data_IF_065395263938
#
_entry.id   IF_065395263938
#
_cell.length_a   1.000
_cell.length_b   1.000
_cell.length_c   1.000
_cell.angle_alpha   90.00
_cell.angle_beta   90.00
_cell.angle_gamma   90.00
#
_symmetry.space_group_name_H-M   'P 1'
#
loop_
_entity.id
_entity.type
_entity.pdbx_description
1 polymer ?
#
# COMPACT_ATOMS: atom_id res chain seq x y z
N UNK A 1 -9.94 10.08 11.78
CA UNK A 1 -9.89 10.63 13.39
C UNK A 1 -10.64 11.85 13.16
N UNK A 2 -11.07 12.68 14.55
CA UNK A 2 -11.41 13.80 14.95
C UNK A 2 -10.63 14.04 16.43
N UNK A 3 -9.85 15.07 16.25
CA UNK A 3 -9.14 15.34 17.13
C UNK A 3 -8.04 16.88 16.85
N UNK A 4 -8.49 17.57 18.08
CA UNK A 4 -7.49 19.42 18.26
C UNK A 4 -5.65 18.45 17.34
N UNK A 5 -5.41 19.66 16.83
CA UNK A 5 -4.19 19.68 15.75
C UNK A 5 -3.21 19.30 16.70
N UNK A 6 -2.66 19.65 17.84
CA UNK A 6 -1.39 18.88 18.16
C UNK A 6 -1.35 17.44 18.80
N UNK A 7 -3.18 16.99 19.03
CA UNK A 7 -2.99 15.56 19.05
C UNK A 7 -2.95 14.79 18.05
N UNK A 8 -3.60 15.46 17.23
CA UNK A 8 -4.00 14.65 15.68
C UNK A 8 -2.94 14.41 15.03
N UNK A 9 -1.90 15.59 14.94
CA UNK A 9 -0.40 15.43 14.49
C UNK A 9 0.33 13.97 15.19
N UNK A 10 0.34 13.89 16.42
CA UNK A 10 0.64 12.62 17.14
C UNK A 10 0.05 11.57 17.12
N UNK A 11 -1.08 11.83 16.53
CA UNK A 11 -1.79 10.39 16.73
C UNK A 11 -1.91 9.71 15.22
N UNK A 12 -1.63 10.53 14.27
CA UNK A 12 -1.16 10.07 12.77
C UNK A 12 -0.33 9.87 12.65
N UNK A 13 0.78 10.31 13.23
CA UNK A 13 2.12 9.78 13.36
C UNK A 13 2.10 8.14 13.96
N UNK A 14 1.10 8.12 14.60
CA UNK A 14 1.37 6.87 15.40
C UNK A 14 0.59 5.97 14.34
N UNK A 15 0.03 6.09 13.46
CA UNK A 15 -0.74 5.10 12.52
C UNK A 15 -2.06 4.93 12.93
N UNK A 16 -3.26 5.95 13.69
CA UNK A 16 -4.30 5.52 14.32
C UNK A 16 -5.05 6.06 13.24
N UNK A 17 -5.61 5.71 12.74
CA UNK A 17 -7.03 6.00 11.32
C UNK A 17 -7.66 6.67 12.44
N UNK A 18 -8.97 5.72 12.87
CA UNK A 18 -10.09 5.96 13.89
C UNK A 18 -10.20 6.43 15.25
N UNK A 19 -10.42 7.63 15.73
CA UNK A 19 -10.22 7.83 17.21
C UNK A 19 -11.05 9.16 17.43
N UNK A 20 -11.71 9.39 18.48
CA UNK A 20 -12.27 10.61 18.75
C UNK A 20 -11.42 11.43 19.97
N UNK A 21 -10.51 12.39 20.01
CA UNK A 21 -9.90 13.18 21.16
C UNK A 21 -10.39 14.36 21.50
N UNK A 22 -9.97 14.74 22.57
CA UNK A 22 -10.98 16.25 22.97
C UNK A 22 -9.82 16.79 24.13
N UNK A 23 -8.92 18.11 24.04
CA UNK A 23 -8.66 18.67 25.25
C UNK A 23 -9.03 18.99 25.92
N UNK A 24 -9.37 19.12 27.22
CA UNK A 24 -9.81 19.75 28.42
C UNK A 24 -9.42 20.41 29.46
N UNK A 25 -7.82 20.41 29.35
CA UNK A 25 -7.28 21.67 29.60
C UNK A 25 -6.41 22.54 29.26
N UNK A 26 -5.15 22.61 29.38
CA UNK A 26 -4.43 23.71 28.25
C UNK A 26 -4.74 23.30 27.00
N UNK A 27 -4.59 24.81 26.45
CA UNK A 27 -4.73 25.03 25.07
C UNK A 27 -3.44 24.85 24.30
N UNK A 28 -2.25 25.42 24.97
CA UNK A 28 -0.65 25.05 24.77
C UNK A 28 -0.19 23.63 24.28
N UNK A 29 0.17 23.84 22.62
CA UNK A 29 0.40 22.61 22.11
C UNK A 29 1.65 22.10 22.27
N UNK A 30 2.43 21.99 23.50
CA UNK A 30 3.61 21.51 24.12
C UNK A 30 2.81 20.78 25.40
N UNK A 31 2.10 21.23 26.22
CA UNK A 31 1.24 20.60 26.87
C UNK A 31 0.32 19.37 26.67
N UNK A 32 0.12 19.64 25.47
CA UNK A 32 -1.32 18.80 24.73
C UNK A 32 -1.19 17.68 24.00
N UNK A 33 0.75 17.96 23.58
CA UNK A 33 1.35 17.20 23.38
C UNK A 33 1.86 16.14 24.21
N UNK A 34 2.53 16.56 25.64
CA UNK A 34 3.00 15.99 26.77
C UNK A 34 2.00 15.09 27.31
N UNK A 35 0.36 15.46 27.39
CA UNK A 35 -0.88 14.83 27.96
C UNK A 35 -0.98 14.00 26.93
N UNK A 36 -1.17 14.09 25.65
CA UNK A 36 -1.15 12.94 24.38
C UNK A 36 -0.50 11.95 24.54
N UNK A 37 0.86 11.85 24.66
CA UNK A 37 1.98 11.08 24.96
C UNK A 37 1.58 10.36 26.11
N UNK A 38 1.45 11.04 27.74
CA UNK A 38 1.24 10.12 28.53
C UNK A 38 -0.53 9.25 28.57
N UNK A 39 -1.25 9.86 28.07
CA UNK A 39 -2.51 9.26 27.70
C UNK A 39 -2.67 7.61 27.12
N UNK A 40 -1.39 7.64 25.76
CA UNK A 40 -1.24 6.24 24.71
C UNK A 40 -0.28 5.92 26.06
N UNK A 41 0.49 5.71 26.26
CA UNK A 41 1.02 5.46 27.68
C UNK A 41 0.60 4.38 28.62
N UNK A 42 -0.72 5.18 29.12
CA UNK A 42 -1.65 4.69 30.49
C UNK A 42 -2.72 3.10 29.56
N UNK A 43 -2.76 3.32 28.22
CA UNK A 43 -3.35 2.31 27.39
C UNK A 43 -2.35 0.45 27.65
N UNK A 44 -3.45 -0.34 28.34
CA UNK A 44 -2.88 -1.58 28.72
C UNK A 44 -3.55 -2.40 27.36
N UNK A 45 -2.47 -3.47 27.00
CA UNK A 45 -3.48 -4.58 26.20
C UNK A 45 -3.82 -5.43 27.06
N UNK A 46 -4.85 -6.24 26.09
CA UNK A 46 -6.07 -6.97 26.97
C UNK A 46 -5.44 -7.89 27.57
N UNK A 47 -4.34 -8.84 26.36
CA UNK A 47 -3.59 -9.80 27.15
C UNK A 47 -2.77 -9.69 28.30
N UNK A 48 -2.09 -8.71 28.70
CA UNK A 48 -1.48 -7.90 29.68
C UNK A 48 -2.34 -8.01 30.54
N UNK A 49 -3.77 -7.44 30.74
CA UNK A 49 -4.77 -6.88 31.45
C UNK A 49 -4.57 -8.62 31.96
N UNK A 50 -5.36 -9.72 31.33
CA UNK A 50 -5.35 -11.11 31.23
C UNK A 50 -4.12 -11.87 32.23
N UNK A 51 -2.93 -11.92 31.87
CA UNK A 51 -2.03 -12.61 32.38
C UNK A 51 -1.61 -11.95 33.69
N UNK A 52 -2.05 -10.54 34.27
CA UNK A 52 -1.67 -9.96 35.24
C UNK A 52 -2.83 -10.56 36.57
N UNK A 53 -4.14 -10.76 35.77
CA UNK A 53 -5.31 -11.47 36.22
C UNK A 53 -5.53 -12.40 36.48
N UNK A 54 -4.70 -13.96 35.97
CA UNK A 54 -4.49 -14.64 35.69
C UNK A 54 -5.63 -15.76 35.11
N UNK A 55 -6.12 -15.25 34.49
CA UNK A 55 -7.80 -15.23 33.70
C UNK A 55 -7.69 -15.35 32.65
N UNK A 56 -7.99 -16.33 31.73
CA UNK A 56 -8.05 -16.17 30.35
C UNK A 56 -8.87 -14.96 29.38
N UNK A 57 -8.07 -15.04 28.10
CA UNK A 57 -8.67 -13.66 27.62
C UNK A 57 -9.86 -13.50 27.40
N UNK A 58 -10.85 -14.19 27.10
CA UNK A 58 -12.16 -14.73 27.10
C UNK A 58 -12.92 -14.22 28.21
N UNK A 59 -12.81 -14.27 29.55
CA UNK A 59 -12.76 -13.82 30.59
C UNK A 59 -12.87 -11.80 30.92
N UNK A 60 -11.69 -11.78 29.96
CA UNK A 60 -11.37 -10.37 30.27
C UNK A 60 -11.55 -9.04 29.16
N UNK A 61 -11.58 -9.47 28.21
CA UNK A 61 -12.05 -8.43 26.87
C UNK A 61 -13.67 -8.78 25.98
N UNK A 62 -13.84 -8.04 25.89
CA UNK A 62 -15.76 -8.28 25.45
C UNK A 62 -15.71 -8.92 24.34
N UNK A 63 -17.08 -9.73 23.79
CA UNK A 63 -16.83 -10.30 22.56
C UNK A 63 -16.45 -9.40 21.21
N UNK A 64 -17.09 -8.06 21.20
CA UNK A 64 -17.20 -7.17 20.44
C UNK A 64 -15.69 -6.74 19.92
N UNK A 65 -14.87 -7.00 21.22
CA UNK A 65 -13.19 -6.29 20.80
C UNK A 65 -12.28 -7.81 20.54
N UNK A 66 -12.99 -9.00 20.94
CA UNK A 66 -12.46 -10.32 20.27
C UNK A 66 -12.54 -10.46 19.04
N UNK A 67 -14.17 -10.24 18.33
CA UNK A 67 -13.93 -9.89 17.09
C UNK A 67 -13.21 -8.65 16.21
N UNK A 68 -13.03 -8.01 16.68
CA UNK A 68 -12.08 -6.62 16.27
C UNK A 68 -10.78 -7.38 15.85
N UNK A 69 -10.41 -8.06 16.84
CA UNK A 69 -8.86 -8.53 16.87
C UNK A 69 -8.64 -9.56 15.88
N UNK A 70 -9.38 -10.54 16.26
CA UNK A 70 -9.39 -11.03 14.91
C UNK A 70 -9.38 -11.14 13.25
N UNK A 71 -10.25 -9.83 13.12
CA UNK A 71 -10.48 -9.35 11.68
C UNK A 71 -9.85 -8.61 11.61
N UNK A 72 -8.89 -7.85 12.50
CA UNK A 72 -7.59 -7.39 12.25
C UNK A 72 -6.42 -7.95 12.20
N UNK A 73 -6.16 -9.15 12.63
CA UNK A 73 -5.08 -10.05 12.59
C UNK A 73 -5.54 -10.98 11.12
N UNK A 74 -6.39 -11.09 10.74
CA UNK A 74 -6.66 -11.96 9.14
C UNK A 74 -6.29 -10.90 8.28
N UNK A 75 -6.58 -9.31 8.62
CA UNK A 75 -6.34 -8.49 7.49
C UNK A 75 -4.74 -8.39 7.57
N UNK A 76 -4.04 -8.19 8.34
CA UNK A 76 -2.66 -8.20 8.88
C UNK A 76 -1.86 -9.36 8.40
N UNK A 77 -2.79 -10.99 8.11
CA UNK A 77 -2.16 -11.57 7.91
C UNK A 77 -2.30 -11.91 6.40
N UNK A 78 -3.15 -11.43 5.63
CA UNK A 78 -3.27 -11.25 4.44
C UNK A 78 -2.35 -9.96 4.00
N UNK A 79 -2.36 -9.01 4.80
CA UNK A 79 -1.54 -8.14 4.19
C UNK A 79 -0.01 -8.42 3.88
N UNK A 80 0.28 -9.32 5.15
CA UNK A 80 1.47 -10.09 5.05
C UNK A 80 1.97 -11.57 3.82
N UNK A 81 1.02 -12.02 3.72
CA UNK A 81 1.12 -12.55 2.06
C UNK A 81 1.01 -12.32 0.88
N UNK A 82 0.44 -10.86 0.34
CA UNK A 82 1.02 -10.21 0.02
C UNK A 82 1.97 -9.23 -0.34
N UNK A 83 2.88 -9.09 0.83
CA UNK A 83 4.32 -8.39 0.86
C UNK A 83 5.11 -9.15 0.85
N UNK A 84 5.04 -10.74 0.42
CA UNK A 84 6.38 -11.40 -0.33
C UNK A 84 6.80 -10.97 -1.59
N UNK A 85 7.42 -10.05 -1.63
CA UNK A 85 8.97 -9.71 -2.93
C UNK A 85 7.99 -9.32 -4.10
N UNK A 86 7.93 -8.56 -4.89
CA UNK A 86 8.11 -7.78 -6.70
C UNK A 86 8.82 -8.83 -7.10
N UNK A 87 8.64 -9.86 -7.46
CA UNK A 87 9.13 -11.11 -8.52
C UNK A 87 9.61 -9.63 -9.48
N UNK A 88 10.44 -9.46 -10.45
CA UNK A 88 10.67 -8.50 -11.52
C UNK A 88 9.78 -9.01 -12.08
N UNK A 89 8.58 -8.58 -12.51
CA UNK A 89 7.66 -9.20 -13.25
C UNK A 89 7.96 -8.47 -14.78
N UNK A 90 8.36 -8.97 -15.81
CA UNK A 90 8.75 -7.94 -17.13
C UNK A 90 7.51 -8.38 -17.88
N UNK A 91 6.84 -7.01 -18.75
CA UNK A 91 5.62 -6.93 -19.49
C UNK A 91 6.43 -6.83 -20.90
N UNK A 92 6.34 -7.98 -21.59
CA UNK A 92 6.42 -7.99 -23.59
C UNK A 92 5.47 -7.44 -23.56
N UNK A 93 5.59 -5.91 -24.36
CA UNK A 93 4.77 -5.18 -24.76
C UNK A 93 4.88 -5.31 -26.55
N UNK A 94 3.78 -5.52 -27.49
CA UNK A 94 4.31 -5.84 -28.37
C UNK A 94 2.85 -4.79 -28.72
N UNK A 95 3.30 -3.99 -29.93
CA UNK A 95 2.66 -3.21 -31.04
C UNK A 95 1.93 -4.02 -31.77
N UNK A 96 0.16 -3.84 -32.37
CA UNK A 96 -0.32 -4.80 -32.63
C UNK A 96 -1.12 -3.53 -33.66
N UNK A 97 -1.80 -2.74 -33.25
CA UNK A 97 -2.20 -1.65 -34.49
C UNK A 97 -1.47 -0.90 -34.39
N UNK A 98 -1.55 -0.20 -35.40
CA UNK A 98 -1.13 1.29 -36.47
C UNK A 98 -1.16 2.30 -36.07
N UNK A 99 0.23 3.35 -35.25
CA UNK A 99 -0.24 4.45 -35.16
C UNK A 99 -0.90 5.54 -36.00
N UNK A 100 -1.94 5.19 -37.06
CA UNK A 100 -2.22 6.50 -38.07
C UNK A 100 -3.69 6.34 -37.58
N UNK A 101 -3.83 7.52 -37.24
CA UNK A 101 -5.06 8.27 -36.54
C UNK A 101 -4.69 8.74 -34.81
N UNK A 102 -3.90 7.94 -34.37
CA UNK A 102 -3.54 8.03 -32.84
C UNK A 102 -2.97 9.51 -32.06
N UNK A 103 -3.69 9.42 -30.95
CA UNK A 103 -3.49 11.46 -30.59
C UNK A 103 -2.09 11.15 -30.54
N UNK A 104 -1.54 12.59 -30.27
CA UNK A 104 0.21 12.82 -29.70
C UNK A 104 0.65 12.33 -28.89
N UNK A 105 -0.19 12.52 -27.71
CA UNK A 105 0.08 11.88 -26.16
C UNK A 105 0.43 10.08 -26.30
N UNK A 106 -0.56 9.56 -27.18
CA UNK A 106 -0.24 7.88 -27.39
C UNK A 106 0.67 7.44 -28.15
N UNK A 107 1.17 8.56 -29.12
CA UNK A 107 2.26 8.70 -30.38
C UNK A 107 3.89 8.63 -29.37
N UNK A 108 3.70 9.66 -28.30
CA UNK A 108 4.81 9.24 -27.66
C UNK A 108 4.54 8.50 -26.67
N UNK A 109 3.85 8.26 -26.30
CA UNK A 109 3.86 6.98 -25.34
C UNK A 109 4.61 5.76 -26.19
N UNK A 110 4.10 5.24 -26.98
CA UNK A 110 4.98 4.22 -27.96
C UNK A 110 6.15 4.51 -28.56
N UNK A 111 6.82 5.67 -28.60
CA UNK A 111 7.60 6.48 -28.65
C UNK A 111 8.83 5.93 -27.65
N UNK A 112 8.12 6.25 -25.93
CA UNK A 112 8.04 6.19 -25.14
C UNK A 112 9.02 4.51 -24.77
N UNK A 113 8.25 3.91 -24.92
CA UNK A 113 8.06 2.12 -24.76
C UNK A 113 9.15 1.22 -25.82
N UNK A 114 9.55 2.24 -26.71
CA UNK A 114 10.45 1.95 -27.83
C UNK A 114 9.69 1.16 -29.03
N UNK A 115 8.30 1.34 -28.98
CA UNK A 115 7.73 0.29 -30.07
C UNK A 115 7.64 1.33 -31.46
N UNK A 116 8.54 0.99 -32.25
CA UNK A 116 8.65 2.28 -33.31
C UNK A 116 7.82 1.22 -35.09
N UNK A 117 7.87 -0.19 -35.22
CA UNK A 117 7.01 -0.60 -35.78
C UNK A 117 5.98 -1.92 -35.67
N UNK A 118 4.70 -1.77 -36.47
CA UNK A 118 4.10 -2.93 -36.11
C UNK A 118 4.47 -4.29 -35.71
N UNK A 119 3.86 -5.33 -34.42
CA UNK A 119 4.41 -6.54 -34.47
C UNK A 119 6.20 -6.36 -33.92
N UNK A 120 6.30 -4.65 -33.45
CA UNK A 120 7.74 -5.07 -32.58
C UNK A 120 7.54 -5.14 -30.96
N UNK A 121 8.40 -5.91 -30.24
CA UNK A 121 7.83 -6.15 -28.83
C UNK A 121 9.44 -5.37 -28.15
N UNK A 122 9.06 -5.19 -26.96
CA UNK A 122 9.71 -4.68 -26.39
C UNK A 122 9.41 -5.01 -24.85
N UNK A 123 10.90 -5.72 -24.16
CA UNK A 123 10.54 -6.27 -22.91
C UNK A 123 10.82 -5.19 -21.75
N UNK A 124 9.97 -4.91 -20.61
CA UNK A 124 9.92 -3.82 -20.02
C UNK A 124 9.60 -4.67 -18.59
N UNK A 125 10.27 -3.67 -17.49
CA UNK A 125 9.83 -3.94 -16.21
C UNK A 125 8.46 -3.49 -16.02
N UNK A 126 7.87 -4.63 -14.98
CA UNK A 126 6.49 -3.94 -14.43
C UNK A 126 6.82 -2.55 -13.30
N UNK A 127 6.58 -1.46 -13.80
CA UNK A 127 6.81 -0.43 -13.18
C UNK A 127 5.63 0.33 -13.13
N UNK A 128 4.80 1.41 -12.01
CA UNK A 128 3.78 2.24 -12.16
C UNK A 128 3.72 3.04 -12.94
N UNK A 129 5.03 3.10 -13.66
CA UNK A 129 5.31 4.30 -14.87
C UNK A 129 5.16 3.22 -16.15
N UNK A 130 5.65 2.05 -16.33
CA UNK A 130 5.40 1.20 -17.65
C UNK A 130 3.73 0.80 -17.23
N UNK A 131 3.28 0.76 -16.71
CA UNK A 131 1.60 0.34 -16.55
C UNK A 131 0.79 1.25 -16.96
N UNK A 132 1.38 3.08 -16.25
CA UNK A 132 0.59 4.39 -16.84
C UNK A 132 0.81 4.60 -18.03
N UNK A 133 1.94 4.49 -18.79
CA UNK A 133 2.45 4.51 -20.12
C UNK A 133 1.23 3.73 -21.12
N UNK A 134 1.15 2.40 -20.67
CA UNK A 134 0.46 1.32 -21.20
C UNK A 134 -1.71 2.10 -20.90
N UNK A 135 -1.57 2.25 -19.39
CA UNK A 135 -3.13 2.17 -20.29
C UNK A 135 -3.48 3.58 -21.18
N UNK A 136 -2.62 4.50 -21.33
CA UNK A 136 -3.05 5.43 -22.54
C UNK A 136 -2.64 5.07 -23.64
N UNK A 137 -2.01 3.57 -23.94
CA UNK A 137 -2.16 3.46 -25.36
C UNK A 137 -3.13 1.39 -25.79
N UNK A 138 -3.53 1.47 -24.50
CA UNK A 138 -4.05 0.15 -24.68
C UNK A 138 -4.94 -0.95 -25.53
N UNK A 139 -5.46 0.17 -26.67
CA UNK A 139 -5.92 -0.48 -27.87
C UNK A 139 -4.97 -0.52 -28.46
N UNK A 140 -3.71 -0.08 -28.85
CA UNK A 140 -2.68 -0.28 -29.63
C UNK A 140 -1.49 -1.38 -29.73
N UNK A 141 -1.78 -1.57 -28.12
CA UNK A 141 -0.81 -2.56 -27.76
C UNK A 141 -1.62 -3.89 -27.00
N UNK A 142 -0.58 -5.42 -27.16
CA UNK A 142 -1.51 -6.21 -26.46
C UNK A 142 0.20 -6.44 -25.47
N UNK A 143 -0.04 -6.88 -24.13
CA UNK A 143 1.06 -7.02 -23.16
C UNK A 143 0.54 -8.33 -22.52
N UNK A 144 1.23 -8.99 -22.92
CA UNK A 144 2.58 -10.54 -22.50
C UNK A 144 2.98 -10.27 -20.80
N UNK A 145 2.20 -10.85 -19.55
CA UNK A 145 2.84 -10.69 -18.80
C UNK A 145 3.63 -12.33 -18.63
N UNK A 146 5.28 -11.67 -18.98
CA UNK A 146 6.42 -12.88 -18.75
C UNK A 146 6.80 -12.63 -17.59
N UNK A 147 7.21 -13.92 -16.52
CA UNK A 147 7.66 -14.25 -15.80
C UNK A 147 9.13 -15.08 -16.19
N UNK A 148 10.25 -13.92 -16.42
CA UNK A 148 11.47 -15.10 -17.32
C UNK A 148 12.44 -14.87 -16.03
N UNK A 149 12.56 -16.18 -15.86
CA UNK A 149 13.56 -16.99 -14.86
C UNK A 149 14.49 -16.67 -15.54
N UNK A 150 15.03 -16.38 -14.90
CA UNK A 150 16.97 -15.87 -15.84
C UNK A 150 17.69 -16.52 -16.17
N UNK A 151 17.93 -16.79 -17.75
CA UNK A 151 18.45 -17.47 -18.50
C UNK A 151 19.89 -16.90 -19.21
N UNK A 152 20.84 -17.26 -18.39
CA UNK A 152 22.00 -16.27 -19.08
C UNK A 152 22.54 -15.85 -20.62
N UNK A 153 23.59 -15.48 -20.37
CA UNK A 153 24.11 -14.50 -21.43
C UNK A 153 24.19 -15.45 -23.04
N UNK A 154 24.21 -14.50 -24.10
CA UNK A 154 25.78 -14.85 -24.70
C UNK A 154 25.44 -13.30 -25.54
N UNK A 155 27.00 -12.74 -25.80
CA UNK A 155 27.41 -12.68 -26.70
C UNK A 155 26.74 -12.37 -28.23
N UNK A 156 27.34 -11.17 -28.90
CA UNK A 156 28.37 -10.19 -29.95
C UNK A 156 28.40 -9.14 -29.85
#
# INVERSE_FOLDING_TARGET
>A
MIAGGAARAVLECAGVHDILAKSLGSDNAINVVHATVAALKMLQRPEEVAARRGLPIEDVAPAGMLKARRESDALAAAAAVRGGGTAMSQLRITQVRSTIGARWKQRESLRTLGLRRIRHSVVREDNPQTRGLIAVVRHLVEVESTSVAATGGKTK
#
